data_IF_373931684877
#
_entry.id   IF_373931684877
#
_cell.length_a   1.000
_cell.length_b   1.000
_cell.length_c   1.000
_cell.angle_alpha   90.00
_cell.angle_beta   90.00
_cell.angle_gamma   90.00
#
_symmetry.space_group_name_H-M   'P 1'
#
loop_
_entity.id
_entity.type
_entity.pdbx_description
1 polymer ?
#
# COMPACT_ATOMS: atom_id res chain seq x y z
N UNK A 1 -4.14 1.65 -3.99
CA UNK A 1 -3.73 2.08 -3.07
C UNK A 1 -4.39 2.12 -2.21
N UNK A 2 -5.69 2.03 -2.00
CA UNK A 2 -6.79 2.80 -0.89
C UNK A 2 -7.37 0.85 -0.56
N UNK A 3 -7.27 -0.08 -0.90
CA UNK A 3 -7.87 -1.44 -0.75
C UNK A 3 -6.85 -2.07 0.00
N UNK A 4 -5.93 -2.05 0.32
CA UNK A 4 -5.15 -2.50 0.76
C UNK A 4 -5.37 -2.23 2.40
N UNK A 5 -4.32 -0.84 2.78
CA UNK A 5 -5.00 0.13 3.68
C UNK A 5 -6.32 -0.45 4.26
N UNK A 6 -7.15 -0.26 3.64
CA UNK A 6 -8.47 -0.43 4.33
C UNK A 6 -8.29 -1.86 5.12
N UNK A 7 -8.50 -2.90 4.05
CA UNK A 7 -8.36 -3.81 4.82
C UNK A 7 -7.46 -4.53 6.11
N UNK A 8 -5.93 -4.06 5.66
CA UNK A 8 -5.17 -4.10 6.88
C UNK A 8 -5.70 -3.56 8.11
N UNK A 9 -6.65 -2.35 8.04
CA UNK A 9 -7.12 -1.84 9.57
C UNK A 9 -8.38 -2.84 9.78
N UNK A 10 -9.52 -3.08 8.58
CA UNK A 10 -10.11 -4.23 9.51
C UNK A 10 -9.22 -5.75 10.08
N UNK A 11 -8.64 -6.44 9.19
CA UNK A 11 -7.33 -7.44 9.75
C UNK A 11 -6.97 -6.87 11.36
N UNK A 12 -6.70 -5.81 11.72
CA UNK A 12 -5.64 -5.81 12.56
C UNK A 12 -6.79 -5.54 14.25
N UNK A 13 -8.11 -4.68 13.59
CA UNK A 13 -8.75 -4.44 14.44
C UNK A 13 -9.79 -5.95 14.83
N UNK A 14 -9.70 -6.87 13.82
CA UNK A 14 -10.24 -8.13 14.03
C UNK A 14 -9.45 -9.28 14.70
N UNK A 15 -8.45 -9.02 14.55
CA UNK A 15 -7.25 -10.30 14.74
C UNK A 15 -6.14 -9.97 15.75
N UNK A 16 -6.18 -8.37 15.96
CA UNK A 16 -5.20 -8.21 17.01
C UNK A 16 -5.43 -6.98 17.37
N UNK A 17 -6.90 -6.49 18.47
CA UNK A 17 -7.03 -5.31 18.83
C UNK A 17 -6.48 -4.72 20.18
N UNK A 18 -5.28 -5.93 20.75
CA UNK A 18 -4.80 -5.55 21.47
C UNK A 18 -3.25 -4.93 21.16
N UNK A 19 -2.93 -4.58 19.74
CA UNK A 19 -1.79 -4.36 19.20
C UNK A 19 -1.87 -2.49 19.47
N UNK A 20 -0.81 -2.16 20.02
CA UNK A 20 -0.29 -0.51 20.58
C UNK A 20 -0.91 0.22 19.24
N UNK A 21 -1.14 1.83 19.23
CA UNK A 21 -1.23 2.55 17.99
C UNK A 21 -0.20 2.44 16.92
N UNK A 22 1.03 2.61 17.43
CA UNK A 22 2.21 2.43 17.20
C UNK A 22 2.20 1.90 15.92
N UNK A 23 2.27 0.71 16.44
CA UNK A 23 2.01 -0.95 15.66
C UNK A 23 1.31 -0.82 14.61
N UNK A 24 -0.34 -0.94 14.95
CA UNK A 24 -1.06 -0.91 14.17
C UNK A 24 -0.81 0.17 12.73
N UNK A 25 -0.85 1.68 13.50
CA UNK A 25 -0.38 2.66 12.46
C UNK A 25 0.61 2.47 11.71
N UNK A 26 1.99 2.00 12.06
CA UNK A 26 2.99 1.38 11.12
C UNK A 26 2.55 0.07 9.74
N UNK A 27 1.41 -0.98 10.21
CA UNK A 27 1.17 -1.86 9.78
C UNK A 27 0.42 -1.02 8.46
N UNK A 28 -0.29 -0.46 8.63
CA UNK A 28 -1.17 0.47 7.75
C UNK A 28 -0.25 0.91 6.65
N UNK A 29 0.25 1.87 7.23
CA UNK A 29 1.34 2.46 6.85
C UNK A 29 2.15 1.50 5.26
N UNK A 30 2.55 0.45 5.87
CA UNK A 30 3.24 -0.03 4.72
C UNK A 30 3.10 -0.65 4.14
N UNK A 31 0.84 -1.13 4.30
CA UNK A 31 -0.01 -1.29 3.42
C UNK A 31 -0.13 -0.69 2.59
N UNK A 32 -0.01 0.68 2.54
CA UNK A 32 -0.30 2.47 1.74
C UNK A 32 1.13 2.56 0.88
N UNK A 33 1.94 1.45 1.04
CA UNK A 33 3.45 2.14 -0.13
C UNK A 33 2.65 1.32 -1.55
N UNK A 34 3.46 2.39 -2.20
CA UNK A 34 3.12 2.08 -3.89
C UNK A 34 3.98 1.05 -3.82
N UNK A 35 3.32 -0.12 -5.11
CA UNK A 35 4.28 -0.82 -5.46
C UNK A 35 5.25 -0.88 -6.30
N UNK A 36 6.16 -1.95 -5.57
CA UNK A 36 7.63 -1.84 -5.41
C UNK A 36 8.03 -1.60 -7.36
N UNK A 37 8.86 -0.82 -7.82
CA UNK A 37 9.64 -1.19 -8.96
C UNK A 37 10.18 -2.96 -9.09
N UNK A 38 10.15 -4.01 -7.99
CA UNK A 38 10.61 -5.48 -8.03
C UNK A 38 9.14 -6.31 -8.99
N UNK A 39 7.64 -5.11 -8.98
CA UNK A 39 6.89 -5.43 -9.23
C UNK A 39 6.93 -5.53 -11.28
N UNK A 40 7.55 -4.84 -11.40
CA UNK A 40 8.05 -4.52 -13.00
C UNK A 40 8.66 -5.26 -13.17
N UNK A 41 10.23 -5.86 -12.65
CA UNK A 41 11.01 -7.11 -12.96
C UNK A 41 10.36 -8.40 -13.06
N UNK A 42 8.56 -8.65 -12.20
CA UNK A 42 8.55 -9.95 -12.19
C UNK A 42 7.87 -9.85 -13.16
N UNK A 43 6.67 -8.66 -13.58
CA UNK A 43 5.83 -8.62 -14.45
C UNK A 43 6.86 -8.83 -16.00
N UNK A 44 7.89 -8.61 -16.03
CA UNK A 44 8.92 -8.96 -17.51
C UNK A 44 9.28 -10.28 -17.45
N UNK A 45 9.48 -11.32 -16.35
CA UNK A 45 9.58 -12.41 -16.00
C UNK A 45 8.07 -13.52 -16.62
N UNK A 46 7.09 -12.64 -16.46
CA UNK A 46 6.21 -13.71 -16.36
C UNK A 46 5.26 -13.23 -17.47
N UNK A 47 6.04 -12.19 -18.55
CA UNK A 47 5.47 -12.53 -20.41
C UNK A 47 4.01 -11.04 -20.02
N UNK A 48 4.27 -10.43 -18.92
CA UNK A 48 3.04 -9.13 -19.14
C UNK A 48 3.84 -7.90 -19.75
N UNK A 49 2.30 -7.31 -20.32
CA UNK A 49 2.72 -6.35 -21.13
C UNK A 49 3.65 -5.11 -19.90
N UNK A 50 4.79 -4.56 -20.86
CA UNK A 50 5.70 -3.80 -20.12
C UNK A 50 5.22 -2.85 -19.69
N UNK A 51 4.52 -2.06 -20.34
CA UNK A 51 3.56 -0.61 -20.83
C UNK A 51 2.58 -1.17 -19.99
N UNK A 52 2.09 -1.84 -19.62
CA UNK A 52 0.93 -1.63 -18.56
C UNK A 52 1.38 -1.73 -17.63
N UNK A 53 2.46 -2.32 -16.72
CA UNK A 53 2.77 -2.72 -15.80
C UNK A 53 3.58 -1.48 -15.54
N UNK A 54 4.32 -0.64 -16.36
CA UNK A 54 5.60 0.61 -16.01
C UNK A 54 4.29 1.93 -15.87
N UNK A 55 3.00 1.95 -16.89
CA UNK A 55 2.75 2.95 -15.97
C UNK A 55 1.70 2.56 -14.95
N UNK A 56 1.15 1.37 -14.52
CA UNK A 56 0.68 1.13 -13.41
C UNK A 56 1.51 1.80 -12.02
N UNK A 57 3.08 1.55 -11.80
CA UNK A 57 3.79 1.90 -11.35
C UNK A 57 3.83 3.50 -10.91
N UNK A 58 3.76 4.06 -12.22
CA UNK A 58 4.00 5.85 -11.94
C UNK A 58 2.78 6.41 -11.85
N UNK A 59 1.35 5.95 -12.46
CA UNK A 59 0.04 6.01 -11.51
C UNK A 59 0.10 5.74 -10.19
N UNK A 60 0.70 4.56 -9.84
CA UNK A 60 0.86 4.10 -8.16
C UNK A 60 1.53 4.99 -7.20
N UNK A 61 2.70 5.37 -7.68
CA UNK A 61 3.86 6.24 -7.49
C UNK A 61 3.08 7.81 -7.07
N UNK A 62 2.38 8.16 -8.15
CA UNK A 62 1.65 9.32 -8.14
C UNK A 62 0.18 9.94 -7.03
N UNK A 63 -0.42 8.50 -6.96
CA UNK A 63 -1.30 8.36 -6.21
C UNK A 63 -0.91 7.94 -4.96
N UNK A 64 0.22 7.51 -4.68
CA UNK A 64 0.74 7.11 -3.14
C UNK A 64 1.51 8.73 -2.67
N UNK A 65 1.70 9.89 -3.54
CA UNK A 65 1.65 10.98 -3.10
C UNK A 65 1.06 11.60 -2.35
N UNK A 66 -0.35 11.20 -2.81
CA UNK A 66 -1.56 11.79 -2.06
C UNK A 66 -2.13 10.88 -0.80
N UNK A 67 -1.90 9.56 -0.93
CA UNK A 67 -2.58 8.21 -0.26
C UNK A 67 -1.86 8.46 1.25
N UNK A 68 -0.48 8.04 0.88
CA UNK A 68 0.25 8.37 2.42
C UNK A 68 0.14 9.06 3.26
N UNK A 69 0.22 10.79 2.78
CA UNK A 69 -0.34 11.35 4.10
C UNK A 69 -1.91 11.46 4.57
N UNK A 70 -2.67 11.38 3.26
CA UNK A 70 -4.27 11.11 4.14
C UNK A 70 -3.95 10.24 4.74
N UNK A 71 -3.76 8.52 4.67
CA UNK A 71 -4.13 7.18 5.69
C UNK A 71 -3.21 7.92 6.90
N UNK A 72 -1.65 8.95 7.08
CA UNK A 72 -1.15 9.47 8.02
C UNK A 72 -2.08 9.67 8.99
N UNK A 73 -3.05 10.88 8.52
CA UNK A 73 -3.67 11.80 8.84
C UNK A 73 -5.19 10.91 9.41
N UNK A 74 -5.27 10.04 8.65
CA UNK A 74 -6.79 9.57 9.18
C UNK A 74 -6.46 7.95 10.24
N UNK A 75 -5.36 7.21 10.18
CA UNK A 75 -5.19 6.12 10.71
C UNK A 75 -4.06 6.11 12.01
N UNK A 76 -3.36 6.98 11.84
CA UNK A 76 -1.86 6.98 12.62
C UNK A 76 -2.01 8.24 14.06
N UNK A 77 -2.03 9.46 13.15
CA UNK A 77 -2.64 10.61 14.30
C UNK A 77 -3.88 10.43 14.47
#
# INVERSE_FOLDING_TARGET
MVLLPILTVVIVALLAPSLGSLWSGTLVLMAAMPTSATAYVLSQQEDADPRIVSSMIAVSSIVGVATIPLALSWFVL
#
